data_IF_003597359895
#
_entry.id   IF_003597359895
#
_cell.length_a   1.000
_cell.length_b   1.000
_cell.length_c   1.000
_cell.angle_alpha   90.00
_cell.angle_beta   90.00
_cell.angle_gamma   90.00
#
_symmetry.space_group_name_H-M   'P 1'
#
loop_
_entity.id
_entity.type
_entity.pdbx_description
1 polymer ?
#
# COMPACT_ATOMS: atom_id res chain seq x y z
N UNK A 1 16.74 8.43 -70.21
CA UNK A 1 15.19 8.18 -68.80
C UNK A 1 15.82 7.27 -68.16
N UNK A 2 16.93 7.91 -66.93
CA UNK A 2 16.70 7.69 -65.68
C UNK A 2 17.26 8.53 -64.69
N UNK A 3 15.77 9.27 -64.47
CA UNK A 3 15.34 10.52 -63.32
C UNK A 3 14.50 9.96 -62.58
N UNK A 4 13.19 9.44 -63.06
CA UNK A 4 12.17 9.92 -62.33
C UNK A 4 11.54 8.31 -61.39
N UNK A 5 12.41 7.38 -61.03
CA UNK A 5 11.90 6.43 -60.15
C UNK A 5 12.51 6.93 -58.77
N UNK A 6 13.45 7.80 -58.17
CA UNK A 6 13.81 7.85 -56.85
C UNK A 6 13.04 8.31 -56.50
N UNK A 7 11.54 9.51 -56.81
CA UNK A 7 10.70 9.83 -56.23
C UNK A 7 10.07 9.37 -55.32
N UNK A 8 9.47 8.02 -55.64
CA UNK A 8 8.32 7.28 -55.91
C UNK A 8 8.61 6.07 -54.68
N UNK A 9 10.09 6.59 -53.96
CA UNK A 9 10.63 5.59 -53.00
C UNK A 9 10.91 5.97 -51.99
N UNK A 10 11.04 7.09 -52.11
CA UNK A 10 11.27 8.42 -50.39
C UNK A 10 9.77 8.56 -49.98
N UNK A 11 8.33 8.65 -51.04
CA UNK A 11 7.23 8.54 -50.10
C UNK A 11 7.08 7.77 -49.56
N UNK A 12 7.38 6.33 -49.47
CA UNK A 12 6.74 5.32 -49.16
C UNK A 12 7.16 5.23 -47.44
N UNK A 13 8.70 5.81 -47.47
CA UNK A 13 9.25 5.72 -46.23
C UNK A 13 9.03 6.91 -45.35
N UNK A 14 8.14 7.71 -45.43
CA UNK A 14 7.17 8.26 -44.23
C UNK A 14 5.84 8.43 -43.65
N UNK A 15 5.24 7.05 -44.14
CA UNK A 15 4.11 7.02 -43.99
C UNK A 15 4.26 5.61 -43.16
N UNK A 16 5.18 5.28 -42.14
CA UNK A 16 5.25 4.48 -41.61
C UNK A 16 5.73 4.75 -40.15
N UNK A 17 4.99 5.60 -39.36
CA UNK A 17 4.31 6.04 -37.89
C UNK A 17 3.20 6.11 -37.96
N UNK A 18 1.97 5.15 -38.27
CA UNK A 18 0.98 5.20 -37.79
C UNK A 18 1.19 4.93 -36.40
N UNK A 19 1.56 5.79 -35.48
CA UNK A 19 1.30 5.81 -34.07
C UNK A 19 0.08 4.93 -33.93
N UNK A 20 -0.09 3.92 -33.86
CA UNK A 20 -1.33 3.06 -33.19
C UNK A 20 -1.60 3.16 -31.44
N UNK A 21 -2.34 4.71 -32.09
CA UNK A 21 -2.94 5.23 -30.87
C UNK A 21 -4.13 3.53 -29.92
N UNK A 22 -3.72 3.17 -29.33
CA UNK A 22 -5.06 1.97 -28.73
C UNK A 22 -6.04 2.85 -28.84
N UNK A 23 -6.83 1.96 -29.77
CA UNK A 23 -8.65 2.41 -30.25
C UNK A 23 -9.54 1.81 -28.75
N UNK A 24 -9.52 2.56 -27.48
CA UNK A 24 -10.28 3.04 -26.88
C UNK A 24 -9.57 4.12 -25.63
N UNK A 25 -10.21 5.71 -25.77
CA UNK A 25 -9.65 6.05 -25.04
C UNK A 25 -10.38 5.89 -23.08
N UNK A 26 -9.35 4.73 -22.41
CA UNK A 26 -9.47 4.70 -21.51
C UNK A 26 -7.81 5.31 -21.61
N UNK A 27 -8.45 6.70 -20.82
CA UNK A 27 -7.76 7.72 -20.89
C UNK A 27 -6.42 6.89 -19.88
N UNK A 28 -4.88 7.63 -20.37
CA UNK A 28 -3.99 7.43 -19.86
C UNK A 28 -4.02 7.96 -18.03
N UNK A 29 -5.00 8.95 -18.36
CA UNK A 29 -5.44 9.52 -16.62
C UNK A 29 -5.78 8.62 -15.93
N UNK A 30 -6.71 7.34 -16.20
CA UNK A 30 -7.33 6.11 -15.26
C UNK A 30 -5.97 4.96 -15.01
N UNK A 31 -4.79 5.10 -16.10
CA UNK A 31 -3.65 4.16 -16.03
C UNK A 31 -3.17 4.88 -14.65
N UNK A 32 -2.62 6.24 -14.73
CA UNK A 32 -1.67 7.08 -13.75
C UNK A 32 -2.59 6.95 -12.72
N UNK A 33 -3.86 7.03 -12.41
CA UNK A 33 -4.74 7.04 -11.00
C UNK A 33 -4.52 5.53 -10.50
N UNK A 34 -4.50 4.70 -11.37
CA UNK A 34 -4.88 3.47 -10.65
C UNK A 34 -3.04 3.18 -10.07
N UNK A 35 -2.49 3.24 -11.24
CA UNK A 35 -0.89 3.45 -11.04
C UNK A 35 -0.30 3.70 -9.48
N UNK A 36 -1.02 5.38 -9.33
CA UNK A 36 -0.86 6.28 -7.94
C UNK A 36 -1.59 5.40 -6.64
N UNK A 37 -2.98 5.29 -7.23
CA UNK A 37 -3.43 4.58 -5.82
C UNK A 37 -2.80 3.19 -5.52
N UNK A 38 -2.90 2.34 -6.46
CA UNK A 38 -2.07 1.09 -5.75
C UNK A 38 -0.33 0.82 -5.58
N UNK A 39 0.37 1.72 -5.83
CA UNK A 39 1.81 2.53 -5.55
C UNK A 39 1.21 3.00 -4.08
N UNK A 40 1.11 3.71 -4.00
CA UNK A 40 0.63 4.63 -2.59
C UNK A 40 -0.26 3.12 -1.56
N UNK A 41 -0.72 2.29 -1.72
CA UNK A 41 -1.45 1.19 -1.10
C UNK A 41 -0.45 0.22 -0.65
N UNK A 42 0.63 -0.06 -1.56
CA UNK A 42 1.47 -1.20 -1.50
C UNK A 42 2.60 -0.41 -0.68
N UNK A 43 2.78 0.70 -1.16
CA UNK A 43 3.84 1.65 0.18
C UNK A 43 3.28 1.74 1.54
N UNK A 44 2.22 1.88 1.57
CA UNK A 44 1.59 1.97 3.34
C UNK A 44 1.78 0.49 3.91
N UNK A 45 1.63 -0.44 3.34
CA UNK A 45 1.90 -1.64 3.27
C UNK A 45 3.20 -2.03 4.06
N UNK A 46 4.30 -1.91 2.91
CA UNK A 46 5.59 -2.46 3.01
C UNK A 46 6.52 -1.16 3.11
N UNK A 47 6.22 0.05 3.24
CA UNK A 47 7.23 1.21 3.65
C UNK A 47 7.99 1.47 2.60
N UNK A 48 7.89 0.63 1.17
CA UNK A 48 8.90 1.03 0.46
C UNK A 48 7.86 1.21 -1.34
N UNK A 49 8.51 1.73 -2.35
CA UNK A 49 8.16 1.86 -3.72
C UNK A 49 8.47 0.37 -4.03
N UNK A 50 7.31 -0.61 -4.74
CA UNK A 50 7.31 -1.96 -5.59
C UNK A 50 8.32 -1.41 -6.81
N UNK A 51 8.63 -2.44 -7.03
CA UNK A 51 9.33 -2.58 -8.32
C UNK A 51 7.94 -3.36 -9.59
N UNK A 52 8.12 -3.31 -10.42
CA UNK A 52 7.12 -3.45 -11.42
C UNK A 52 6.24 -5.22 -10.76
N UNK A 53 7.63 -5.94 -10.72
CA UNK A 53 6.78 -7.37 -10.34
C UNK A 53 6.23 -7.60 -9.27
N UNK A 54 6.56 -6.42 -7.95
CA UNK A 54 6.19 -6.62 -6.52
C UNK A 54 4.76 -6.40 -6.62
N UNK A 55 4.37 -4.72 -7.77
CA UNK A 55 3.49 -4.24 -7.83
C UNK A 55 1.90 -5.36 -8.56
N UNK A 56 2.60 -6.06 -9.49
CA UNK A 56 1.82 -6.55 -10.30
C UNK A 56 1.68 -7.96 -9.44
N UNK A 57 2.32 -8.95 -8.88
CA UNK A 57 1.70 -9.85 -7.88
C UNK A 57 0.90 -9.25 -6.92
N UNK A 58 1.28 -8.10 -6.19
CA UNK A 58 0.57 -7.17 -5.20
C UNK A 58 -0.96 -7.17 -5.66
N UNK A 59 -1.38 -6.53 -6.91
CA UNK A 59 -2.88 -6.22 -7.55
C UNK A 59 -2.86 -8.05 -7.47
N UNK A 60 -2.74 -8.96 -8.08
CA UNK A 60 -2.92 -10.21 -8.13
C UNK A 60 -3.43 -10.71 -6.96
N UNK A 61 -3.05 -10.55 -6.04
CA UNK A 61 -3.26 -10.93 -4.69
C UNK A 61 -4.63 -10.32 -4.29
N UNK A 62 -4.65 -8.90 -4.69
CA UNK A 62 -6.18 -8.67 -4.31
C UNK A 62 -7.13 -8.99 -5.25
N UNK A 63 -6.92 -9.14 -6.70
CA UNK A 63 -7.97 -9.73 -7.45
C UNK A 63 -8.19 -11.22 -7.17
N UNK A 64 -7.06 -11.89 -6.69
CA UNK A 64 -7.53 -13.53 -6.57
C UNK A 64 -8.07 -13.28 -5.16
N UNK A 65 -7.44 -12.45 -4.32
CA UNK A 65 -8.33 -12.67 -2.87
C UNK A 65 -10.06 -12.27 -3.13
N UNK A 66 -10.68 -11.52 -3.65
CA UNK A 66 -11.66 -11.26 -3.87
C UNK A 66 -12.49 -11.98 -4.56
N UNK A 67 -12.06 -13.22 -5.29
CA UNK A 67 -12.17 -14.79 -5.70
C UNK A 67 -11.59 -15.67 -4.79
N UNK A 68 -11.56 -15.25 -3.78
CA UNK A 68 -11.88 -16.21 -2.28
C UNK A 68 -10.76 -17.24 -2.99
N UNK A 69 -9.28 -16.58 -3.76
CA UNK A 69 -8.31 -17.38 -4.06
C UNK A 69 -8.25 -18.50 -4.51
N UNK A 70 -9.78 -18.44 -5.15
CA UNK A 70 -9.85 -20.28 -5.90
C UNK A 70 -8.22 -20.29 -7.00
N UNK A 71 -8.14 -19.60 -7.97
CA UNK A 71 -7.18 -19.80 -9.03
C UNK A 71 -5.76 -19.70 -8.14
N UNK A 72 -4.80 -20.47 -9.18
CA UNK A 72 -3.33 -21.04 -8.77
C UNK A 72 -2.95 -19.80 -9.85
N UNK A 73 -2.99 -19.43 -11.12
CA UNK A 73 -2.34 -18.84 -11.74
C UNK A 73 -2.98 -17.65 -12.63
N UNK A 74 -2.45 -16.53 -12.98
CA UNK A 74 -3.32 -15.14 -13.55
C UNK A 74 -3.99 -16.16 -14.99
N UNK A 75 -3.83 -16.91 -15.60
CA UNK A 75 -4.18 -17.48 -16.82
C UNK A 75 -5.20 -18.53 -16.57
N UNK A 76 -5.40 -19.11 -15.33
CA UNK A 76 -6.20 -19.74 -15.19
C UNK A 76 -7.76 -18.29 -14.97
N UNK A 77 -7.14 -17.74 -13.97
CA UNK A 77 -8.42 -16.31 -14.28
C UNK A 77 -8.95 -16.00 -15.62
N UNK A 78 -8.43 -15.59 -16.77
CA UNK A 78 -8.57 -15.04 -17.42
C UNK A 78 -9.79 -16.07 -18.56
N UNK A 79 -9.85 -17.50 -18.18
CA UNK A 79 -10.32 -18.41 -19.02
C UNK A 79 -11.43 -18.73 -18.30
N UNK A 80 -11.74 -18.27 -17.27
CA UNK A 80 -13.55 -18.35 -16.11
C UNK A 80 -14.34 -17.83 -17.02
N UNK A 81 -15.20 -18.19 -17.08
CA UNK A 81 -16.80 -17.58 -17.28
C UNK A 81 -17.45 -17.12 -16.35
N UNK A 82 -17.20 -17.36 -15.23
CA UNK A 82 -17.99 -16.91 -13.65
C UNK A 82 -16.92 -16.53 -13.13
N UNK A 83 -16.73 -14.95 -13.32
CA UNK A 83 -15.93 -14.04 -12.34
C UNK A 83 -16.66 -13.64 -10.89
N UNK A 84 -16.43 -13.04 -10.30
CA UNK A 84 -16.93 -12.15 -8.92
C UNK A 84 -17.14 -10.96 -9.90
N UNK A 85 -18.14 -10.70 -9.87
CA UNK A 85 -18.31 -9.72 -10.55
C UNK A 85 -18.57 -7.98 -9.59
N UNK A 86 -17.88 -7.74 -8.63
CA UNK A 86 -17.53 -6.97 -8.04
C UNK A 86 -15.79 -6.70 -8.16
N UNK A 87 -15.61 -5.78 -9.12
CA UNK A 87 -14.48 -5.30 -9.64
C UNK A 87 -13.92 -4.92 -8.22
N UNK A 88 -12.36 -5.24 -7.75
CA UNK A 88 -11.53 -4.75 -6.93
C UNK A 88 -11.08 -3.89 -7.40
N UNK A 89 -10.88 -3.43 -8.54
CA UNK A 89 -10.72 -2.30 -9.48
C UNK A 89 -9.40 -2.55 -9.54
N UNK A 90 -8.35 -3.61 -9.17
CA UNK A 90 -7.29 -4.07 -9.43
C UNK A 90 -7.16 -4.14 -11.31
N UNK A 91 -7.53 -4.75 -11.63
CA UNK A 91 -7.97 -5.82 -12.63
C UNK A 91 -7.06 -5.22 -13.60
N UNK A 92 -7.77 -4.14 -14.29
CA UNK A 92 -7.32 -2.80 -15.34
C UNK A 92 -5.69 -3.10 -15.27
N UNK A 93 -4.68 -2.80 -14.43
CA UNK A 93 -3.86 -2.27 -13.75
C UNK A 93 -3.08 -3.59 -13.76
N UNK A 94 -3.24 -4.63 -13.42
CA UNK A 94 -3.30 -5.98 -13.30
C UNK A 94 -2.81 -6.23 -14.65
N UNK A 95 -3.49 -6.24 -15.86
CA UNK A 95 -3.83 -6.55 -16.94
C UNK A 95 -2.83 -5.72 -17.78
N UNK A 96 -2.73 -4.18 -17.47
CA UNK A 96 -1.84 -3.61 -18.06
C UNK A 96 -0.02 -4.16 -17.73
N UNK A 97 0.13 -4.13 -16.72
CA UNK A 97 1.35 -4.77 -15.71
C UNK A 97 1.93 -5.88 -16.89
N UNK A 98 0.67 -7.12 -17.00
CA UNK A 98 1.30 -8.05 -17.54
C UNK A 98 1.84 -8.17 -18.59
N UNK A 99 0.87 -7.56 -19.48
CA UNK A 99 0.99 -7.00 -21.10
C UNK A 99 2.21 -5.90 -21.35
N UNK A 100 2.40 -5.70 -20.31
CA UNK A 100 3.35 -4.48 -20.79
C UNK A 100 4.58 -4.37 -19.93
N UNK A 101 4.64 -5.88 -19.64
CA UNK A 101 6.06 -6.02 -18.62
C UNK A 101 7.41 -5.70 -18.92
N UNK A 102 7.58 -5.78 -20.38
CA UNK A 102 9.08 -5.60 -20.90
C UNK A 102 9.38 -3.87 -21.46
N UNK A 103 7.63 -3.53 -21.20
CA UNK A 103 7.74 -1.70 -21.64
C UNK A 103 7.71 -1.04 -20.74
N UNK A 104 7.52 -1.04 -19.45
CA UNK A 104 6.64 -0.22 -18.14
C UNK A 104 8.44 -0.60 -17.59
N UNK A 105 8.86 1.02 -17.17
CA UNK A 105 10.19 0.60 -15.99
C UNK A 105 9.80 1.31 -14.69
N UNK A 106 9.99 1.26 -13.41
CA UNK A 106 10.18 2.06 -12.90
C UNK A 106 11.44 2.36 -11.67
N UNK A 107 11.83 3.27 -11.83
CA UNK A 107 13.20 3.63 -11.04
C UNK A 107 12.93 4.48 -10.10
N UNK A 108 13.26 4.38 -9.17
CA UNK A 108 13.73 4.77 -7.25
C UNK A 108 15.16 5.76 -8.02
N UNK A 109 14.66 7.10 -7.59
CA UNK A 109 15.63 8.28 -7.84
C UNK A 109 15.40 9.06 -6.37
N UNK A 110 16.30 8.91 -5.27
CA UNK A 110 15.85 8.86 -3.77
C UNK A 110 14.75 8.64 -3.15
N UNK A 111 13.95 9.80 -3.28
CA UNK A 111 12.73 9.34 -2.50
C UNK A 111 11.41 9.47 -3.40
N UNK A 112 11.48 9.92 -4.52
CA UNK A 112 10.69 9.82 -5.67
C UNK A 112 10.68 8.30 -6.53
N UNK A 113 9.54 8.24 -7.50
CA UNK A 113 9.60 7.00 -8.21
C UNK A 113 9.30 7.24 -9.63
N UNK A 114 9.87 7.43 -10.48
CA UNK A 114 10.08 7.40 -12.09
C UNK A 114 9.47 6.36 -12.76
N UNK A 115 8.31 6.42 -13.40
CA UNK A 115 7.48 5.27 -14.07
C UNK A 115 7.36 6.22 -15.01
N UNK A 116 8.06 5.02 -16.22
CA UNK A 116 8.45 5.27 -17.63
C UNK A 116 7.34 4.39 -18.02
N UNK A 117 6.73 4.17 -19.49
CA UNK A 117 6.29 3.24 -20.43
C UNK A 117 6.33 3.72 -21.89
N UNK A 118 6.97 2.80 -22.24
CA UNK A 118 8.03 2.87 -23.84
C UNK A 118 8.67 3.96 -24.19
N UNK A 119 9.35 3.93 -23.17
CA UNK A 119 10.74 4.41 -22.95
C UNK A 119 10.28 6.27 -22.56
N UNK A 120 8.85 6.40 -22.18
CA UNK A 120 8.47 7.78 -22.32
C UNK A 120 8.24 7.92 -20.75
N UNK A 121 8.07 9.22 -20.19
CA UNK A 121 7.87 9.52 -18.86
C UNK A 121 6.36 9.22 -18.82
N UNK A 122 5.82 8.20 -18.17
CA UNK A 122 4.27 8.34 -17.74
C UNK A 122 3.88 9.06 -16.44
N UNK A 123 4.85 8.54 -15.59
CA UNK A 123 4.49 9.65 -14.21
C UNK A 123 5.54 10.01 -13.22
N UNK A 124 5.59 10.20 -11.87
CA UNK A 124 6.41 10.60 -11.08
C UNK A 124 5.26 10.29 -10.37
N UNK A 125 5.84 9.77 -9.25
CA UNK A 125 5.54 9.59 -7.78
C UNK A 125 6.20 9.90 -6.08
N UNK A 126 5.79 10.59 -5.51
CA UNK A 126 6.65 11.53 -4.82
C UNK A 126 5.53 10.62 -3.23
N UNK A 127 6.10 9.61 -2.48
CA UNK A 127 5.25 9.44 -1.33
C UNK A 127 6.48 9.63 0.12
N UNK A 128 5.85 10.08 0.87
CA UNK A 128 6.15 9.90 2.75
C UNK A 128 5.89 9.70 3.80
N UNK A 129 5.62 8.70 3.84
CA UNK A 129 4.76 8.17 5.02
C UNK A 129 4.78 8.87 6.69
N UNK A 130 5.85 9.63 6.91
CA UNK A 130 5.43 10.68 8.11
C UNK A 130 4.29 11.36 7.36
N UNK A 131 4.20 12.03 5.75
CA UNK A 131 2.92 13.11 5.93
C UNK A 131 2.06 12.50 5.45
N UNK A 132 1.91 11.21 4.88
CA UNK A 132 0.62 10.00 4.71
C UNK A 132 -0.12 10.09 6.29
N UNK A 133 0.55 9.73 7.17
CA UNK A 133 0.25 9.74 8.64
C UNK A 133 -0.93 10.52 9.04
N UNK A 134 -0.62 11.84 8.35
CA UNK A 134 -0.96 12.91 9.29
C UNK A 134 -2.22 13.28 8.25
N UNK A 135 -2.25 12.81 7.59
CA UNK A 135 -3.62 13.60 6.71
C UNK A 135 -4.94 11.64 7.41
N UNK A 136 -5.78 11.89 7.88
CA UNK A 136 -6.72 10.89 8.34
C UNK A 136 -7.20 9.69 7.81
N UNK A 137 -7.42 10.22 6.19
CA UNK A 137 -8.19 9.36 5.17
C UNK A 137 -7.12 8.32 4.88
N UNK A 138 -5.46 8.16 5.55
CA UNK A 138 -4.75 7.62 4.54
C UNK A 138 -4.43 6.59 5.67
N UNK A 139 -4.56 6.91 7.10
CA UNK A 139 -4.17 5.56 8.48
C UNK A 139 -4.37 4.86 8.17
N UNK A 140 -5.66 4.31 7.53
CA UNK A 140 -5.98 2.56 8.04
C UNK A 140 -5.15 1.84 6.63
N UNK A 141 -4.58 2.77 5.82
CA UNK A 141 -4.03 2.32 4.45
C UNK A 141 -2.38 1.35 5.37
N UNK A 142 -2.17 2.06 6.18
CA UNK A 142 -1.06 1.51 6.95
C UNK A 142 -1.33 0.20 7.84
N UNK A 143 -2.31 -0.10 8.29
CA UNK A 143 -3.14 -1.45 9.01
C UNK A 143 -2.85 -2.51 8.10
N UNK A 144 -1.53 -3.74 8.99
CA UNK A 144 -1.34 -4.84 8.21
C UNK A 144 -0.46 -5.52 9.78
N UNK A 145 -1.59 -6.80 9.26
CA UNK A 145 -0.37 -8.05 9.69
C UNK A 145 0.85 -8.55 8.79
N UNK A 146 1.48 -9.34 9.72
CA UNK A 146 2.18 -9.95 8.47
C UNK A 146 2.97 -11.50 9.74
N UNK A 147 2.80 -12.70 8.60
CA UNK A 147 3.27 -13.52 9.78
C UNK A 147 4.63 -13.87 9.51
N UNK A 148 4.88 -14.93 10.04
CA UNK A 148 6.33 -15.17 9.91
C UNK A 148 7.45 -15.23 9.18
N UNK A 149 6.98 -15.04 7.57
CA UNK A 149 7.48 -15.61 6.10
C UNK A 149 7.37 -13.71 5.61
N UNK A 150 6.80 -12.99 6.46
CA UNK A 150 6.73 -11.39 5.90
C UNK A 150 5.19 -11.66 5.02
N UNK A 151 4.38 -12.47 4.62
CA UNK A 151 3.21 -12.53 3.98
C UNK A 151 2.39 -11.45 4.96
N UNK A 152 1.37 -10.61 3.93
CA UNK A 152 0.34 -9.55 4.95
C UNK A 152 -0.38 -9.90 4.24
N UNK A 153 -1.71 -9.78 5.63
CA UNK A 153 -2.95 -9.44 5.33
C UNK A 153 -3.39 -7.90 6.03
N UNK A 154 -3.99 -7.75 5.52
CA UNK A 154 -4.90 -6.30 5.36
C UNK A 154 -5.22 -6.33 6.83
N UNK A 155 -5.74 -5.44 7.83
CA UNK A 155 -6.44 -5.35 8.95
C UNK A 155 -7.93 -4.44 8.17
N UNK A 156 -9.00 -5.71 8.32
CA UNK A 156 -9.81 -4.54 7.64
C UNK A 156 -10.89 -4.44 9.05
N UNK A 157 -11.65 -3.61 8.68
CA UNK A 157 -12.66 -2.83 9.21
C UNK A 157 -13.44 -3.37 10.42
N UNK A 158 -13.43 -4.73 10.14
CA UNK A 158 -13.95 -5.79 10.90
C UNK A 158 -13.03 -6.53 11.65
N UNK A 159 -12.02 -5.69 11.75
CA UNK A 159 -11.29 -6.79 12.90
C UNK A 159 -11.19 -6.03 14.22
N UNK A 160 -12.42 -6.07 14.78
CA UNK A 160 -12.82 -5.55 15.83
C UNK A 160 -12.30 -5.47 17.40
N UNK A 161 -11.76 -7.06 17.35
CA UNK A 161 -10.65 -7.20 18.43
C UNK A 161 -9.76 -6.57 18.44
N UNK A 162 -8.70 -5.92 17.28
CA UNK A 162 -8.18 -5.20 17.62
C UNK A 162 -8.30 -3.96 17.77
N UNK A 163 -9.36 -3.24 17.45
CA UNK A 163 -10.31 -1.98 17.59
C UNK A 163 -10.61 -1.84 19.15
N UNK A 164 -11.22 -3.25 19.19
CA UNK A 164 -12.03 -2.92 20.96
C UNK A 164 -10.27 -2.97 22.27
N UNK A 165 -9.33 -3.67 21.90
CA UNK A 165 -8.31 -3.79 22.80
C UNK A 165 -7.82 -2.62 22.48
N UNK A 166 -7.33 -1.73 21.43
CA UNK A 166 -6.64 -0.36 21.46
C UNK A 166 -7.19 0.40 22.33
N UNK A 167 -9.34 0.39 22.03
CA UNK A 167 -9.88 1.67 22.52
C UNK A 167 -9.56 1.17 24.46
N UNK A 168 -10.04 -0.04 24.88
CA UNK A 168 -9.60 -0.65 26.22
C UNK A 168 -8.69 0.18 26.95
N UNK A 169 -7.74 -0.31 25.92
CA UNK A 169 -6.05 -0.06 26.71
C UNK A 169 -5.82 1.87 26.96
N UNK A 170 -6.41 2.52 25.40
CA UNK A 170 -6.24 3.54 25.77
C UNK A 170 -7.56 4.42 26.69
N UNK A 171 -8.81 3.76 26.82
CA UNK A 171 -9.43 4.47 28.13
C UNK A 171 -8.58 4.77 29.83
N UNK A 172 -8.08 3.17 29.64
CA UNK A 172 -7.25 3.32 30.69
C UNK A 172 -6.67 4.53 30.82
N UNK A 173 -6.12 5.16 30.23
CA UNK A 173 -4.60 5.85 30.18
C UNK A 173 -5.29 7.61 30.06
N UNK A 174 -6.26 7.73 29.36
CA UNK A 174 -7.64 8.68 29.26
C UNK A 174 -7.78 9.70 30.92
N UNK A 175 -7.02 10.47 30.48
CA UNK A 175 -7.51 11.50 31.43
C UNK A 175 -8.75 12.31 31.41
N UNK A 176 -9.40 12.43 32.39
CA UNK A 176 -10.60 13.58 32.34
C UNK A 176 -10.15 15.05 31.63
N UNK A 177 -10.56 15.27 30.53
CA UNK A 177 -10.44 16.76 29.75
C UNK A 177 -10.09 17.94 30.72
N UNK A 178 -8.58 17.88 31.24
CA UNK A 178 -8.48 19.26 32.06
C UNK A 178 -8.64 20.71 31.14
N UNK A 179 -9.49 20.35 30.19
CA UNK A 179 -9.52 22.41 29.17
C UNK A 179 -7.88 22.59 28.18
N UNK A 180 -7.09 21.76 28.87
CA UNK A 180 -5.87 22.25 27.80
C UNK A 180 -5.75 20.81 26.83
N UNK A 181 -6.68 21.45 25.44
CA UNK A 181 -6.27 20.40 24.46
C UNK A 181 -5.05 19.66 23.69
N UNK A 182 -4.26 19.25 24.41
CA UNK A 182 -3.05 18.56 23.54
C UNK A 182 -3.19 17.96 22.35
N UNK A 183 -2.74 18.63 21.19
CA UNK A 183 -3.21 18.03 19.72
C UNK A 183 -2.08 16.84 20.01
N UNK A 184 -2.31 15.61 19.85
CA UNK A 184 -1.98 13.94 20.09
C UNK A 184 -1.23 14.27 18.32
N UNK A 185 -0.39 14.08 18.22
CA UNK A 185 0.28 13.48 16.90
C UNK A 185 -0.03 11.96 16.70
N UNK A 186 0.02 11.70 15.08
CA UNK A 186 -0.16 9.84 14.76
C UNK A 186 1.28 9.51 14.66
N UNK A 187 1.48 8.16 15.20
CA UNK A 187 2.81 7.84 15.09
C UNK A 187 2.74 6.30 14.19
N UNK A 188 3.49 6.46 13.72
CA UNK A 188 3.65 4.73 12.60
C UNK A 188 4.43 4.03 13.73
N UNK A 189 3.80 2.26 13.90
CA UNK A 189 4.13 2.10 14.68
C UNK A 189 4.27 0.59 14.25
N UNK A 190 5.51 -0.32 14.44
CA UNK A 190 5.58 -1.53 13.65
C UNK A 190 5.76 -2.31 15.17
N UNK A 191 4.65 -3.23 15.45
CA UNK A 191 5.17 -4.15 16.59
C UNK A 191 5.66 -5.76 16.17
N UNK A 192 6.34 -6.09 16.18
CA UNK A 192 6.91 -7.65 16.26
C UNK A 192 6.71 -8.09 17.59
N UNK A 193 6.62 -9.30 17.80
CA UNK A 193 6.46 -10.21 19.02
C UNK A 193 7.99 -10.26 19.42
N UNK A 194 9.02 -10.77 18.34
CA UNK A 194 10.30 -11.07 18.86
C UNK A 194 11.15 -9.72 19.31
N UNK A 195 10.81 -8.82 18.61
CA UNK A 195 11.58 -7.08 18.67
C UNK A 195 11.16 -5.82 19.05
N UNK A 196 9.64 -6.37 19.67
CA UNK A 196 8.68 -5.31 19.96
C UNK A 196 8.78 -4.16 19.38
N UNK A 197 8.29 -2.65 19.73
CA UNK A 197 8.22 -1.58 19.35
C UNK A 197 9.23 -1.31 17.90
N UNK A 198 9.21 -0.83 17.14
CA UNK A 198 9.78 0.12 16.08
C UNK A 198 8.71 1.32 15.94
N UNK A 199 9.09 2.39 16.20
CA UNK A 199 8.86 3.73 15.58
C UNK A 199 9.00 4.37 14.47
N UNK A 200 8.11 3.79 13.66
CA UNK A 200 8.95 4.45 12.15
C UNK A 200 8.61 6.36 11.83
N UNK A 201 7.68 6.39 12.47
CA UNK A 201 7.50 8.34 12.30
C UNK A 201 6.37 8.46 13.01
N UNK A 202 6.66 9.43 14.21
CA UNK A 202 7.83 10.02 14.35
C UNK A 202 8.92 9.04 14.92
N UNK A 203 10.49 8.90 14.60
CA UNK A 203 11.24 8.52 15.35
C UNK A 203 11.80 8.62 16.64
N UNK A 204 11.15 8.24 17.87
CA UNK A 204 10.77 8.33 19.20
C UNK A 204 11.33 7.40 19.39
N UNK A 205 12.34 6.67 20.40
CA UNK A 205 12.36 5.19 20.95
C UNK A 205 11.86 5.86 22.78
N UNK A 206 12.01 7.21 22.89
CA UNK A 206 11.87 7.56 24.18
C UNK A 206 10.58 6.73 24.77
N UNK A 207 8.88 6.85 24.07
CA UNK A 207 8.13 6.84 23.53
C UNK A 207 7.37 5.54 24.32
N UNK A 208 8.53 4.33 23.75
CA UNK A 208 8.35 2.99 23.83
C UNK A 208 8.49 2.66 25.15
N UNK A 209 9.02 3.94 26.34
CA UNK A 209 8.84 3.27 27.77
C UNK A 209 7.80 3.72 28.47
N UNK A 210 6.79 4.30 28.06
CA UNK A 210 5.51 4.72 28.41
C UNK A 210 4.53 3.64 29.12
N UNK A 211 3.76 3.67 30.09
CA UNK A 211 3.10 2.58 30.70
C UNK A 211 2.18 2.15 29.76
N UNK A 212 1.08 2.97 28.87
CA UNK A 212 0.45 2.88 27.96
C UNK A 212 0.67 1.75 26.80
N UNK A 213 2.18 1.93 26.61
CA UNK A 213 2.51 1.21 25.69
C UNK A 213 3.07 -0.49 26.49
N UNK A 214 3.57 -0.38 27.60
CA UNK A 214 3.98 -1.81 28.06
C UNK A 214 2.77 -2.48 28.29
N UNK A 215 1.48 -1.91 28.61
CA UNK A 215 0.31 -2.21 28.92
C UNK A 215 -0.25 -2.80 27.23
N UNK A 216 -0.63 -2.09 26.19
CA UNK A 216 -0.89 -2.62 24.86
C UNK A 216 0.39 -3.82 24.90
N UNK A 217 1.39 -4.03 24.66
CA UNK A 217 2.27 -4.79 24.33
C UNK A 217 2.26 -6.35 24.64
N UNK A 218 1.66 -6.54 26.06
CA UNK A 218 1.07 -7.95 26.54
C UNK A 218 -0.38 -8.27 25.91
N UNK A 219 -1.01 -7.41 25.33
CA UNK A 219 -1.97 -7.78 24.77
C UNK A 219 -1.84 -8.00 23.14
N UNK A 220 -1.23 -6.73 22.57
CA UNK A 220 -0.78 -7.09 21.34
C UNK A 220 -0.10 -8.98 21.21
N UNK A 221 1.05 -9.00 22.16
CA UNK A 221 1.69 -10.70 21.85
C UNK A 221 0.81 -11.32 22.30
N UNK A 222 -0.68 -11.39 23.00
CA UNK A 222 -1.53 -12.67 23.24
C UNK A 222 -2.30 -12.68 21.67
N UNK A 223 -2.85 -11.31 21.40
CA UNK A 223 -3.40 -11.08 20.21
C UNK A 223 -2.13 -11.68 18.85
N UNK A 224 -1.48 -11.55 18.49
CA UNK A 224 -0.77 -11.37 17.64
C UNK A 224 -0.63 -13.21 17.81
N UNK A 225 -0.47 -13.31 18.82
CA UNK A 225 -0.31 -15.20 19.23
C UNK A 225 -1.50 -16.17 18.73
N UNK A 226 -2.78 -15.79 18.98
CA UNK A 226 -3.91 -16.33 18.84
C UNK A 226 -4.34 -15.95 17.04
N UNK A 227 -3.99 -14.89 16.59
CA UNK A 227 -4.35 -14.79 15.16
C UNK A 227 -2.91 -15.38 14.49
N UNK A 228 -1.59 -16.01 14.84
CA UNK A 228 -0.76 -17.01 14.33
C UNK A 228 -0.10 -15.73 13.28
N UNK A 229 -0.11 -14.49 13.88
CA UNK A 229 0.91 -13.28 13.16
C UNK A 229 2.33 -12.93 14.25
N UNK A 230 3.54 -12.74 13.30
CA UNK A 230 4.18 -12.38 13.77
C UNK A 230 4.75 -10.93 14.18
N UNK A 231 3.60 -9.85 13.60
CA UNK A 231 3.69 -8.86 13.57
C UNK A 231 3.08 -8.12 13.19
N UNK A 232 2.47 -6.66 13.68
CA UNK A 232 1.57 -5.63 12.99
C UNK A 232 1.77 -3.97 12.75
N UNK A 233 1.47 -3.47 12.22
CA UNK A 233 2.19 -2.25 11.20
C UNK A 233 0.49 -1.50 11.62
N UNK A 234 0.68 -0.54 12.43
CA UNK A 234 -0.69 0.23 12.71
C UNK A 234 -0.27 1.95 13.03
N UNK A 235 -1.18 2.93 13.28
CA UNK A 235 -1.04 4.54 13.47
C UNK A 235 -1.74 4.40 14.43
N UNK A 236 -1.44 4.66 15.51
CA UNK A 236 -1.59 5.52 16.65
C UNK A 236 -1.47 6.79 17.31
N UNK A 237 -2.00 7.40 18.01
CA UNK A 237 -2.29 8.64 19.12
C UNK A 237 -1.87 8.33 20.25
N UNK A 238 -0.44 8.43 20.74
CA UNK A 238 -0.24 7.64 22.18
C UNK A 238 -0.42 9.06 23.15
N UNK A 239 -1.23 8.61 24.21
CA UNK A 239 -1.05 9.50 25.35
C UNK A 239 -0.37 10.33 25.69
N UNK A 240 -0.52 11.34 26.25
CA UNK A 240 0.81 12.35 26.84
C UNK A 240 1.07 11.85 27.98
N UNK A 241 0.03 11.38 29.02
CA UNK A 241 0.30 10.95 30.28
C UNK A 241 0.51 9.58 30.70
N UNK A 242 1.26 9.02 31.66
CA UNK A 242 1.86 8.26 32.40
C UNK A 242 1.09 8.02 33.66
N UNK A 243 -0.01 7.75 33.46
CA UNK A 243 -1.05 7.75 34.56
C UNK A 243 -0.46 6.31 35.34
N UNK A 244 0.56 6.87 36.51
CA UNK A 244 0.30 6.05 37.83
C UNK A 244 -1.24 5.89 37.83
N UNK A 245 -0.95 4.17 38.54
CA UNK A 245 -2.34 3.48 39.01
C UNK A 245 -3.67 4.58 40.30
N UNK A 246 -4.22 4.90 39.59
CA UNK A 246 -5.35 5.10 40.83
C UNK A 246 -5.69 3.69 40.78
N UNK A 247 -5.75 3.06 42.07
CA UNK A 247 -6.01 2.13 42.21
C UNK A 247 -7.93 2.05 42.62
N UNK A 248 -8.38 1.59 41.53
CA UNK A 248 -10.24 1.53 42.44
C UNK A 248 -10.01 0.44 43.07
#
# INVERSE_FOLDING_TARGET
>A
MKKNVIYLVFFFLLLGCVSSRPEKDVAIHDLQYDLSRYIKDYYCIYLKYPTVNELCDFCWDIVNSANECRFRTYCEYQNEERLNINGTGAEYLLSFLKENHDNILFQKEGQILVILWQSKLLQTVHLNYCDLINESYNRWNFFSFFDSLGNYKRIDNDEEDFIAMRKKVKQKYQSVDNGQGEILKPYLIRYDRNSKYAFLCPQDSEIASKPYLKDFEILLDSFLLKKKMQMIQFVSFIPPFDSEHKDF
#
